data_IF_665251062290
#
_entry.id   IF_665251062290
#
_cell.length_a   1.000
_cell.length_b   1.000
_cell.length_c   1.000
_cell.angle_alpha   90.00
_cell.angle_beta   90.00
_cell.angle_gamma   90.00
#
_symmetry.space_group_name_H-M   'P 1'
#
loop_
_entity.id
_entity.type
_entity.pdbx_description
1 polymer ?
#
# COMPACT_ATOMS: atom_id res chain seq x y z
N UNK A 1 6.29 -5.12 -7.12
CA UNK A 1 6.47 -5.49 -6.26
C UNK A 1 6.98 -3.78 -5.68
N UNK A 2 5.84 -3.30 -4.36
CA UNK A 2 6.10 -1.90 -3.94
C UNK A 2 6.49 -2.02 -2.37
N UNK A 3 7.57 -1.26 -2.28
CA UNK A 3 8.63 -1.81 -0.81
C UNK A 3 8.61 0.18 -0.30
N UNK A 4 8.49 -0.23 0.66
CA UNK A 4 8.35 1.11 1.60
C UNK A 4 7.12 1.54 1.59
N UNK A 5 5.91 1.21 1.59
CA UNK A 5 4.69 1.77 1.08
C UNK A 5 4.81 2.63 2.47
N UNK A 6 4.34 4.36 2.41
CA UNK A 6 3.38 4.88 2.96
C UNK A 6 4.61 5.41 4.12
N UNK A 7 5.48 5.64 3.42
CA UNK A 7 6.87 6.71 4.39
C UNK A 7 6.25 8.17 4.36
N UNK A 8 5.75 8.53 3.22
CA UNK A 8 5.22 9.57 3.11
C UNK A 8 3.70 9.67 2.45
N UNK A 9 2.85 10.75 2.79
CA UNK A 9 1.51 10.75 2.42
C UNK A 9 1.84 11.17 0.75
N UNK A 10 0.53 10.44 -0.46
CA UNK A 10 0.76 10.84 -1.79
C UNK A 10 0.10 12.28 -2.27
N UNK A 11 0.16 12.57 -2.89
CA UNK A 11 -0.22 13.94 -3.23
C UNK A 11 -0.47 14.36 -4.62
N UNK A 12 -1.91 14.82 -4.46
CA UNK A 12 -2.01 15.06 -6.01
C UNK A 12 -2.35 14.55 -7.19
N UNK A 13 -1.29 14.26 -8.53
CA UNK A 13 -0.43 13.40 -9.53
C UNK A 13 -0.72 11.80 -8.77
N UNK A 14 0.27 11.95 -8.01
CA UNK A 14 1.09 11.05 -7.16
C UNK A 14 -0.44 9.43 -7.07
N UNK A 15 -1.55 10.35 -6.22
CA UNK A 15 -2.91 9.54 -6.05
C UNK A 15 -3.36 8.81 -7.71
N UNK A 16 -3.34 9.62 -8.28
CA UNK A 16 -3.59 9.07 -9.71
C UNK A 16 -3.04 8.09 -10.12
N UNK A 17 -1.61 8.01 -10.38
CA UNK A 17 -0.67 7.01 -10.72
C UNK A 17 -0.53 6.13 -9.91
N UNK A 18 -0.73 6.33 -8.71
CA UNK A 18 -0.96 5.08 -7.87
C UNK A 18 -2.01 4.41 -8.17
N UNK A 19 -3.25 5.13 -8.44
CA UNK A 19 -5.10 4.37 -8.60
C UNK A 19 -4.53 3.64 -10.24
N UNK A 20 -3.66 4.59 -10.87
CA UNK A 20 -3.72 3.56 -12.47
C UNK A 20 -3.33 2.34 -12.65
N UNK A 21 -1.93 2.35 -11.58
CA UNK A 21 -1.07 1.20 -11.53
C UNK A 21 -2.03 0.05 -10.94
N UNK A 22 -2.81 0.28 -9.61
CA UNK A 22 -3.46 -0.54 -8.90
C UNK A 22 -4.55 -1.20 -9.75
N UNK A 23 -5.26 -0.10 -10.55
CA UNK A 23 -6.48 -0.37 -11.50
C UNK A 23 -5.78 -1.70 -12.69
N UNK A 24 -4.57 -1.64 -13.44
CA UNK A 24 -4.33 -2.22 -14.04
C UNK A 24 -3.78 -3.52 -13.62
N UNK A 25 -3.00 -3.84 -12.81
CA UNK A 25 -2.89 -5.07 -12.34
C UNK A 25 -3.77 -5.93 -11.82
N UNK A 26 -4.96 -5.16 -10.73
CA UNK A 26 -6.33 -5.38 -10.69
C UNK A 26 -6.73 -6.87 -11.09
N UNK A 27 -6.84 -8.18 -10.04
CA UNK A 27 -7.63 -9.33 -11.10
C UNK A 27 -6.62 -9.68 -12.62
N UNK A 28 -5.47 -9.03 -12.70
CA UNK A 28 -4.44 -10.19 -13.66
C UNK A 28 -2.92 -10.21 -13.06
N UNK A 29 -2.59 -9.65 -12.18
CA UNK A 29 -1.44 -9.76 -11.74
C UNK A 29 -1.22 -9.77 -10.46
N UNK A 30 -0.67 -10.66 -9.52
CA UNK A 30 -0.19 -10.27 -7.98
C UNK A 30 0.79 -8.94 -7.62
N UNK A 31 0.29 -8.54 -6.56
CA UNK A 31 1.07 -7.36 -6.16
C UNK A 31 1.21 -7.56 -4.73
N UNK A 32 2.88 -7.45 -4.62
CA UNK A 32 3.34 -7.31 -3.27
C UNK A 32 3.34 -6.14 -2.90
N UNK A 33 2.84 -5.50 -1.28
CA UNK A 33 3.37 -4.26 -0.83
C UNK A 33 3.86 -4.63 0.23
N UNK A 34 5.51 -3.99 0.50
CA UNK A 34 5.81 -4.10 1.74
C UNK A 34 5.40 -2.34 2.20
N UNK A 35 5.10 -2.34 4.01
CA UNK A 35 4.89 -1.22 4.35
C UNK A 35 5.15 -1.34 5.70
N UNK A 36 6.04 -0.26 6.76
CA UNK A 36 6.37 -0.43 8.02
C UNK A 36 5.09 0.05 8.63
N UNK A 37 4.04 0.96 8.33
CA UNK A 37 2.55 1.26 8.89
C UNK A 37 1.37 0.14 8.43
N UNK A 38 0.79 -0.32 9.47
CA UNK A 38 -0.68 -0.79 9.26
C UNK A 38 -1.19 -0.26 8.34
N UNK A 39 -1.97 -1.55 7.78
CA UNK A 39 -3.16 -1.44 6.52
C UNK A 39 -4.11 -0.39 7.07
N UNK A 40 -4.52 -0.58 8.43
CA UNK A 40 -5.45 0.44 8.87
C UNK A 40 -5.34 2.13 8.62
N UNK A 41 -3.92 2.22 8.56
CA UNK A 41 -2.92 3.85 8.43
C UNK A 41 -3.00 4.26 7.12
N UNK A 42 -2.92 2.98 5.91
CA UNK A 42 -2.72 3.39 4.41
C UNK A 42 -4.55 4.06 3.62
N UNK A 43 -5.13 4.82 4.32
CA UNK A 43 -6.28 5.46 4.26
C UNK A 43 -5.32 6.67 4.02
N UNK A 44 -5.26 7.03 5.23
CA UNK A 44 -4.55 8.44 5.41
C UNK A 44 -3.12 8.73 4.45
N UNK A 45 -2.17 7.99 4.48
CA UNK A 45 -1.43 7.45 3.30
C UNK A 45 -1.88 8.21 2.08
N UNK A 46 -2.70 7.47 1.53
CA UNK A 46 -3.40 7.90 0.01
C UNK A 46 -4.19 9.20 -0.28
N UNK A 47 -4.89 9.43 1.37
CA UNK A 47 -5.38 10.58 1.40
C UNK A 47 -6.81 10.75 1.14
N UNK A 48 -6.97 11.29 -0.50
CA UNK A 48 -8.19 11.54 -0.77
C UNK A 48 -9.16 10.25 -0.95
N UNK A 49 -10.31 11.09 -0.45
CA UNK A 49 -10.89 9.83 0.01
C UNK A 49 -11.52 8.78 -1.01
N UNK A 50 -12.19 9.40 -1.85
CA UNK A 50 -12.41 8.69 -3.49
C UNK A 50 -11.28 7.83 -3.92
N UNK A 51 -10.34 8.35 -3.87
CA UNK A 51 -9.27 7.44 -4.40
C UNK A 51 -8.16 6.25 -3.54
N UNK A 52 -8.76 6.94 -2.07
CA UNK A 52 -8.00 6.00 -1.13
C UNK A 52 -8.93 4.49 -1.00
N UNK A 53 -10.62 5.12 -0.84
CA UNK A 53 -11.82 4.12 -1.18
C UNK A 53 -11.19 2.79 -2.12
N UNK A 54 -11.32 3.34 -3.27
CA UNK A 54 -11.67 2.53 -4.51
C UNK A 54 -9.57 1.95 -4.37
N UNK A 55 -8.45 2.93 -4.31
CA UNK A 55 -7.26 2.15 -4.25
C UNK A 55 -7.71 0.86 -3.01
N UNK A 56 -7.94 1.08 -1.79
CA UNK A 56 -7.74 0.07 -0.70
C UNK A 56 -9.18 -0.83 -1.44
N UNK A 57 -10.08 -1.01 -1.64
CA UNK A 57 -11.00 -1.99 -2.38
C UNK A 57 -10.02 -2.81 -2.64
N UNK A 58 -9.32 -2.69 -4.25
CA UNK A 58 -8.78 -3.53 -4.60
C UNK A 58 -7.56 -3.99 -4.45
N UNK A 59 -6.83 -3.06 -3.25
CA UNK A 59 -5.31 -3.87 -2.75
C UNK A 59 -5.78 -4.62 -1.46
N UNK A 60 -6.39 -4.36 -0.83
CA UNK A 60 -7.01 -5.13 0.48
C UNK A 60 -8.19 -5.97 0.62
N UNK A 61 -9.29 -6.22 -0.12
CA UNK A 61 -10.06 -6.94 -0.37
C UNK A 61 -9.84 -8.38 -0.29
N UNK A 62 -8.87 -8.54 -1.23
CA UNK A 62 -8.31 -10.16 -1.83
C UNK A 62 -6.99 -10.08 -1.44
N UNK A 63 -6.51 -9.45 -0.75
CA UNK A 63 -5.32 -10.01 0.12
C UNK A 63 -4.56 -10.62 0.96
N UNK A 64 -3.43 -11.48 0.85
CA UNK A 64 -3.00 -12.20 2.05
C UNK A 64 -2.37 -11.22 2.70
N UNK A 65 -2.66 -11.09 4.08
CA UNK A 65 -2.28 -10.27 4.79
C UNK A 65 -0.70 -10.89 5.75
N UNK A 66 0.22 -10.86 5.90
CA UNK A 66 1.53 -10.80 6.89
C UNK A 66 1.54 -9.58 7.65
N UNK A 67 1.49 -10.05 9.49
CA UNK A 67 1.56 -9.28 9.97
C UNK A 67 3.40 -9.72 10.75
N UNK A 68 4.36 -8.97 9.97
CA UNK A 68 5.93 -9.15 10.38
C UNK A 68 6.23 -8.80 11.53
N UNK A 69 6.92 -9.87 12.86
CA UNK A 69 6.79 -9.29 14.14
C UNK A 69 8.75 -9.52 14.70
N UNK A 70 8.95 -8.53 15.44
CA UNK A 70 10.48 -9.24 15.95
C UNK A 70 11.32 -7.78 16.11
N UNK A 71 12.55 -7.89 16.36
CA UNK A 71 13.43 -6.96 16.03
C UNK A 71 14.21 -6.45 15.01
N UNK A 72 14.60 -5.18 14.63
CA UNK A 72 15.35 -4.99 13.51
C UNK A 72 16.58 -5.64 13.42
N UNK A 73 16.42 -6.28 12.24
CA UNK A 73 18.01 -7.23 11.68
C UNK A 73 18.67 -6.60 11.61
N UNK A 74 18.96 -5.05 11.50
CA UNK A 74 19.46 -4.03 10.76
C UNK A 74 20.77 -3.87 12.22
N UNK A 75 19.87 -4.02 13.69
CA UNK A 75 20.80 -3.80 14.51
C UNK A 75 22.24 -5.10 14.94
N UNK A 76 21.74 -6.49 14.59
CA UNK A 76 22.72 -7.49 14.47
C UNK A 76 23.71 -7.60 13.81
N UNK A 77 24.12 -6.14 12.59
CA UNK A 77 25.54 -6.10 12.06
C UNK A 77 25.98 -4.97 12.42
#
# INVERSE_FOLDING_TARGET
>A
IMDDFGLTRLEGQQQLDMMEIIEDRHGKSSTIIASQLPVASWYEVIGEETIADAILDRLVHTSHRIELRGESLRKKL
#
